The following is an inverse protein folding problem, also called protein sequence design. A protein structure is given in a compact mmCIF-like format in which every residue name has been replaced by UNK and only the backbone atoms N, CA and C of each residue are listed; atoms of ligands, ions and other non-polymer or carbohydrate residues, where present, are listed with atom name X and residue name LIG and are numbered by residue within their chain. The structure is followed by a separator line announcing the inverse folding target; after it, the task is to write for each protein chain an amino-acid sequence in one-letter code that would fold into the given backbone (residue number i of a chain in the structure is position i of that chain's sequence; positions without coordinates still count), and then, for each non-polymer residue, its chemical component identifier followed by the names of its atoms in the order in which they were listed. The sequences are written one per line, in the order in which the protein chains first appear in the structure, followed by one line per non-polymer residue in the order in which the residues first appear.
data_IF_594086863241
#
_entry.id   IF_594086863241
#
_cell.length_a   1.000
_cell.length_b   1.000
_cell.length_c   1.000
_cell.angle_alpha   90.00
_cell.angle_beta   90.00
_cell.angle_gamma   90.00
#
_symmetry.space_group_name_H-M   'P 1'
#
loop_
_entity.id
_entity.type
_entity.pdbx_description
1 polymer ?
#
# COMPACT_ATOMS: atom_id res chain seq x y z
N UNK A 1 28.02 -42.42 -0.03
CA UNK A 1 27.05 -41.63 -0.31
C UNK A 1 25.69 -41.00 0.52
N UNK A 2 25.63 -39.63 -0.45
CA UNK A 2 25.00 -39.08 0.07
C UNK A 2 23.97 -38.44 -0.37
N UNK A 3 22.59 -38.40 0.51
CA UNK A 3 21.39 -38.35 0.54
C UNK A 3 21.23 -36.25 0.14
N UNK A 4 21.38 -36.32 -1.04
CA UNK A 4 20.45 -34.96 -1.40
C UNK A 4 18.93 -35.31 -1.00
N UNK A 5 18.35 -34.13 0.15
CA UNK A 5 17.28 -33.87 0.23
C UNK A 5 16.90 -32.85 -0.76
N UNK A 6 15.83 -33.22 -1.67
CA UNK A 6 15.76 -32.22 -2.66
C UNK A 6 14.14 -30.90 -1.70
N UNK A 7 14.85 -29.64 -1.39
CA UNK A 7 13.79 -28.86 -1.18
C UNK A 7 13.11 -28.18 -2.02
N UNK A 8 11.80 -29.05 -2.19
CA UNK A 8 11.08 -28.31 -3.18
C UNK A 8 10.11 -26.78 -3.14
N UNK A 9 10.79 -26.21 -4.24
CA UNK A 9 10.37 -24.73 -3.97
C UNK A 9 9.17 -24.36 -3.95
N UNK A 10 9.13 -23.46 -3.09
CA UNK A 10 7.30 -22.76 -2.72
C UNK A 10 6.37 -23.37 -1.48
N UNK A 11 6.48 -23.04 -0.55
CA UNK A 11 5.50 -23.11 0.41
C UNK A 11 4.92 -21.50 0.28
N UNK A 12 4.09 -21.38 -0.61
CA UNK A 12 3.12 -19.74 -0.63
C UNK A 12 2.28 -19.82 0.95
N UNK A 13 2.01 -19.32 1.97
CA UNK A 13 1.59 -18.99 3.05
C UNK A 13 0.06 -19.20 2.51
N UNK A 14 -0.48 -19.56 3.03
CA UNK A 14 -2.22 -20.39 3.36
C UNK A 14 -2.69 -19.47 3.17
N UNK A 15 -3.85 -19.33 2.48
CA UNK A 15 -4.64 -18.02 2.13
C UNK A 15 -5.18 -17.34 3.48
N UNK A 16 -5.05 -16.01 3.66
CA UNK A 16 -5.96 -14.98 4.44
C UNK A 16 -6.98 -14.70 3.21
N UNK A 17 -8.25 -15.47 3.89
CA UNK A 17 -9.05 -14.82 3.09
C UNK A 17 -9.05 -13.56 3.33
N UNK A 18 -10.18 -12.69 2.93
CA UNK A 18 -10.36 -11.23 3.22
C UNK A 18 -10.99 -11.12 4.08
N UNK A 19 -10.71 -10.39 5.04
CA UNK A 19 -10.67 -10.27 6.42
C UNK A 19 -12.49 -10.13 6.98
N UNK A 20 -13.01 -10.97 7.07
CA UNK A 20 -14.32 -10.67 7.58
C UNK A 20 -14.73 -9.31 8.15
N UNK A 21 -15.94 -9.34 7.68
CA UNK A 21 -16.37 -7.57 7.79
C UNK A 21 -16.46 -7.68 9.52
N UNK A 22 -16.97 -8.88 10.21
CA UNK A 22 -16.65 -8.67 11.66
C UNK A 22 -15.14 -7.93 12.59
N UNK A 23 -14.24 -8.79 12.47
CA UNK A 23 -13.26 -8.63 12.47
C UNK A 23 -12.44 -6.84 12.18
N UNK A 24 -12.71 -6.34 10.68
CA UNK A 24 -12.32 -5.24 10.28
C UNK A 24 -12.92 -3.76 11.06
N UNK A 25 -14.66 -4.38 11.32
CA UNK A 25 -15.57 -3.12 12.44
C UNK A 25 -14.83 -3.50 13.68
N UNK A 26 -14.56 -4.22 14.06
CA UNK A 26 -13.89 -5.03 15.54
C UNK A 26 -12.74 -4.27 15.54
N UNK A 27 -11.54 -4.34 14.39
CA UNK A 27 -10.28 -4.00 14.71
C UNK A 27 -10.19 -2.29 14.72
N UNK A 28 -11.17 -1.91 13.96
CA UNK A 28 -11.34 -0.20 13.78
C UNK A 28 -12.38 0.27 14.44
N UNK A 29 -13.12 -0.37 15.26
CA UNK A 29 -13.98 0.60 16.33
C UNK A 29 -13.75 2.07 17.30
N UNK A 30 -12.02 1.48 17.44
CA UNK A 30 -11.74 2.58 18.70
C UNK A 30 -10.83 3.18 17.81
N UNK A 31 -10.81 3.47 16.21
CA UNK A 31 -9.61 4.39 15.77
C UNK A 31 -10.62 5.70 15.52
N UNK A 32 -10.52 6.58 15.44
CA UNK A 32 -10.77 8.12 15.14
C UNK A 32 -11.06 8.51 14.22
N UNK A 33 -10.18 7.51 13.43
CA UNK A 33 -9.54 7.48 12.03
C UNK A 33 -10.71 6.39 10.92
N UNK A 34 -11.31 6.97 10.28
CA UNK A 34 -11.96 5.95 9.39
C UNK A 34 -11.06 5.23 8.36
N UNK A 35 -11.17 3.65 8.11
CA UNK A 35 -10.64 2.42 7.71
C UNK A 35 -10.42 3.44 6.40
N UNK A 36 -11.43 4.04 5.54
CA UNK A 36 -10.93 4.56 4.17
C UNK A 36 -9.50 6.01 4.02
N UNK A 37 -9.65 6.45 5.93
CA UNK A 37 -8.60 7.16 5.69
C UNK A 37 -7.63 6.70 5.76
N UNK A 38 -7.26 5.66 6.69
CA UNK A 38 -5.93 5.20 7.05
C UNK A 38 -5.68 4.39 5.00
N UNK A 39 -6.31 4.15 4.37
CA UNK A 39 -6.50 3.41 3.35
C UNK A 39 -5.72 4.36 2.40
N UNK A 40 -6.54 5.30 2.56
CA UNK A 40 -5.89 6.78 1.30
C UNK A 40 -4.33 6.94 1.89
N UNK A 41 -4.39 7.20 2.99
CA UNK A 41 -2.83 8.08 3.74
C UNK A 41 -1.79 6.98 3.17
N UNK A 42 -2.25 5.40 3.72
CA UNK A 42 -1.44 4.40 2.89
C UNK A 42 -1.02 4.18 1.51
N UNK A 43 -1.86 4.53 0.55
CA UNK A 43 -1.54 5.00 -0.81
C UNK A 43 -0.61 5.93 -1.03
N UNK A 44 -1.00 7.24 -0.22
CA UNK A 44 -0.30 8.23 -0.32
C UNK A 44 1.18 8.55 -0.20
N UNK A 45 1.52 7.24 0.97
CA UNK A 45 2.98 7.10 1.67
C UNK A 45 3.48 5.98 0.73
N UNK A 46 2.98 5.24 -0.08
CA UNK A 46 3.51 4.59 -1.00
C UNK A 46 4.03 5.07 -2.30
N UNK A 47 3.08 6.50 -2.42
CA UNK A 47 3.09 7.02 -3.50
C UNK A 47 4.59 7.54 -3.28
N UNK A 48 4.63 8.24 -2.23
CA UNK A 48 5.58 9.50 -1.85
C UNK A 48 7.20 8.77 -1.55
N UNK A 49 7.43 7.38 -1.45
CA UNK A 49 8.45 6.19 -1.24
C UNK A 49 9.01 6.16 -2.41
N UNK A 50 7.91 5.98 -3.76
CA UNK A 50 8.25 5.25 -4.92
C UNK A 50 8.33 6.77 -5.90
N UNK A 51 8.57 7.76 -5.60
CA UNK A 51 8.56 9.28 -6.43
C UNK A 51 7.65 8.97 -7.02
N UNK A 52 6.20 9.00 -6.94
CA UNK A 52 4.86 9.46 -7.23
C UNK A 52 4.18 8.38 -8.79
N UNK A 53 5.02 7.19 -8.73
CA UNK A 53 4.87 6.28 -9.41
C UNK A 53 3.92 5.44 -9.88
N UNK A 54 2.62 5.83 -10.49
CA UNK A 54 1.04 5.85 -10.98
C UNK A 54 0.63 4.09 -11.62
N UNK A 55 2.31 3.77 -11.94
CA UNK A 55 2.49 2.12 -12.04
C UNK A 55 2.59 1.29 -11.00
N UNK A 56 3.32 2.06 -10.32
CA UNK A 56 3.36 1.04 -9.14
C UNK A 56 2.67 1.04 -8.29
N UNK A 57 1.88 1.75 -7.56
CA UNK A 57 0.45 2.26 -7.27
C UNK A 57 -0.47 1.30 -7.53
N UNK A 58 -0.94 1.10 -9.08
CA UNK A 58 -2.03 0.50 -9.45
C UNK A 58 -1.26 -0.91 -9.21
N UNK A 59 -0.62 -1.28 -9.05
CA UNK A 59 0.06 -2.79 -9.54
C UNK A 59 -0.32 -3.35 -7.83
N UNK A 60 0.80 -2.61 -6.82
CA UNK A 60 0.70 -2.63 -5.34
C UNK A 60 -1.10 -2.51 -4.59
N UNK A 61 -2.27 -2.01 -4.73
CA UNK A 61 -3.04 -1.87 -4.59
C UNK A 61 -4.02 -2.23 -5.36
N UNK A 62 -3.86 -2.66 -6.50
CA UNK A 62 -5.00 -2.95 -7.12
C UNK A 62 -6.05 -2.01 -7.70
N UNK A 63 -5.84 -0.87 -8.00
CA UNK A 63 -6.79 0.24 -7.94
C UNK A 63 -6.66 0.41 -9.67
N UNK A 64 -7.69 0.86 -10.21
CA UNK A 64 -7.98 1.65 -11.43
C UNK A 64 -6.91 2.37 -11.80
N UNK A 65 -6.20 2.61 -12.53
CA UNK A 65 -5.05 3.49 -13.71
C UNK A 65 -5.61 5.26 -13.37
N UNK A 66 -7.07 5.35 -13.45
CA UNK A 66 -6.98 6.67 -13.16
C UNK A 66 -7.23 7.49 -12.10
N UNK A 67 -7.39 6.12 -11.12
CA UNK A 67 -7.20 6.14 -9.23
C UNK A 67 -5.84 6.64 -8.95
N UNK A 68 -4.97 5.48 -9.59
CA UNK A 68 -3.55 5.75 -9.51
C UNK A 68 -2.87 7.06 -9.57
N UNK A 69 -2.89 7.12 -11.30
CA UNK A 69 -2.43 8.94 -11.54
C UNK A 69 -3.23 10.05 -10.72
N UNK A 70 -4.63 9.90 -10.01
CA UNK A 70 -4.68 11.00 -9.14
C UNK A 70 -3.72 10.91 -7.89
N UNK A 71 -3.73 9.78 -7.37
CA UNK A 71 -2.92 9.93 -6.21
C UNK A 71 -1.61 10.12 -6.18
N UNK A 72 -0.50 9.93 -7.72
CA UNK A 72 0.39 9.76 -7.70
C UNK A 72 0.71 11.61 -8.07
N UNK A 73 -0.25 12.24 -8.88
CA UNK A 73 -0.29 13.58 -8.71
C UNK A 73 -0.38 14.41 -7.60
N UNK A 74 -1.17 13.82 -6.65
CA UNK A 74 -1.24 14.52 -5.29
C UNK A 74 0.15 14.07 -4.14
N UNK A 75 0.69 13.06 -4.67
CA UNK A 75 2.33 12.76 -4.02
C UNK A 75 2.94 13.55 -4.84
N UNK A 76 3.14 14.01 -5.91
CA UNK A 76 4.10 15.29 -6.69
C UNK A 76 3.87 16.48 -5.49
N UNK A 77 2.74 16.94 -5.96
CA UNK A 77 2.35 17.94 -5.16
C UNK A 77 2.94 18.67 -3.85
N UNK A 78 2.60 17.63 -3.05
CA UNK A 78 3.31 17.33 -1.18
C UNK A 78 4.83 17.52 -1.72
N UNK A 79 5.24 16.83 -2.35
CA UNK A 79 6.87 16.56 -2.66
C UNK A 79 7.33 17.35 -2.79
N UNK A 80 6.98 18.85 -3.73
CA UNK A 80 7.28 19.76 -4.09
C UNK A 80 7.05 20.94 -3.28
N UNK A 81 6.25 21.03 -2.76
CA UNK A 81 5.41 21.70 -1.24
C UNK A 81 7.10 21.29 -0.08
N UNK A 82 7.29 20.18 0.15
CA UNK A 82 8.16 19.60 1.04
C UNK A 82 9.51 20.25 0.81
N UNK A 83 9.49 20.45 -0.75
CA UNK A 83 10.69 21.03 -0.95
C UNK A 83 10.82 22.53 -0.71
N UNK A 84 10.08 22.81 -1.10
CA UNK A 84 9.90 24.52 -0.71
C UNK A 84 9.90 24.56 0.79
N UNK A 85 9.65 24.15 1.46
CA UNK A 85 9.69 24.13 2.89
C UNK A 85 11.25 23.73 3.14
N UNK A 86 11.77 23.14 2.96
CA UNK A 86 13.02 22.55 3.31
C UNK A 86 14.37 23.85 2.93
N UNK A 87 13.73 24.41 1.54
CA UNK A 87 14.39 25.98 1.24
C UNK A 87 14.05 27.24 2.11
N UNK A 88 13.55 27.27 2.98
CA UNK A 88 13.20 28.43 3.99
C UNK A 88 13.77 28.23 5.06
#
# INVERSE_FOLDING_TARGET
MARQRNYSAASRPVGLGPAGKLWTTRTTRNLTTTLERLRVDRQLEEALLHDADPLHLALVFGIDEKTAIHYADSARVLLNQAAEQRLQ
#
